data_IF_642253765814
#
_entry.id   IF_642253765814
#
_cell.length_a   1.000
_cell.length_b   1.000
_cell.length_c   1.000
_cell.angle_alpha   90.00
_cell.angle_beta   90.00
_cell.angle_gamma   90.00
#
_symmetry.space_group_name_H-M   'P 1'
#
loop_
_entity.id
_entity.type
_entity.pdbx_description
1 polymer ?
#
# COMPACT_ATOMS: atom_id res chain seq x y z
N UNK A 1 30.46 9.25 -3.91
CA UNK A 1 30.46 9.06 -5.45
C UNK A 1 29.06 9.72 -6.13
N UNK A 2 29.60 10.68 -6.46
CA UNK A 2 28.33 11.75 -7.51
C UNK A 2 28.03 10.56 -8.44
N UNK A 3 26.90 9.52 -8.56
CA UNK A 3 26.85 9.14 -9.42
C UNK A 3 25.86 10.47 -10.41
N UNK A 4 26.79 10.15 -12.00
CA UNK A 4 26.29 10.97 -12.81
C UNK A 4 25.36 10.36 -13.72
N UNK A 5 24.05 10.73 -13.79
CA UNK A 5 22.96 10.08 -14.07
C UNK A 5 23.30 10.95 -15.99
N UNK A 6 22.81 9.57 -16.75
CA UNK A 6 22.43 10.09 -18.00
C UNK A 6 21.00 10.74 -18.14
N UNK A 7 21.28 11.93 -18.20
CA UNK A 7 19.62 12.70 -18.90
C UNK A 7 19.17 11.90 -20.25
N UNK A 8 19.85 11.17 -21.02
CA UNK A 8 19.09 10.71 -21.87
C UNK A 8 19.01 9.01 -22.40
N UNK A 9 19.22 8.61 -21.32
CA UNK A 9 19.22 6.97 -21.08
C UNK A 9 17.58 6.76 -21.19
N UNK A 10 17.11 5.86 -22.16
CA UNK A 10 16.31 5.20 -22.57
C UNK A 10 16.13 3.76 -22.20
N UNK A 11 15.07 3.12 -21.34
CA UNK A 11 14.72 2.00 -21.21
C UNK A 11 15.19 0.97 -22.32
N UNK A 12 15.23 0.12 -22.35
CA UNK A 12 14.90 -0.81 -23.66
C UNK A 12 13.93 -1.86 -22.94
N UNK A 13 12.96 -1.79 -22.12
CA UNK A 13 12.13 -2.85 -21.16
C UNK A 13 10.95 -2.34 -22.71
N UNK A 14 10.24 -3.26 -22.74
CA UNK A 14 9.50 -3.64 -24.07
C UNK A 14 8.38 -4.14 -23.32
N UNK A 15 7.00 -3.30 -23.29
CA UNK A 15 5.97 -3.45 -22.95
C UNK A 15 4.86 -4.38 -23.70
N UNK A 16 4.50 -5.25 -22.82
CA UNK A 16 3.76 -6.79 -23.72
C UNK A 16 2.82 -6.15 -24.19
N UNK A 17 2.28 -6.28 -25.86
CA UNK A 17 0.89 -5.72 -26.42
C UNK A 17 -0.61 -5.86 -25.19
N UNK A 18 -0.35 -7.05 -24.82
CA UNK A 18 -1.59 -7.01 -23.54
C UNK A 18 -1.38 -6.47 -22.31
N UNK A 19 -0.83 -5.80 -21.83
CA UNK A 19 -0.01 -5.13 -20.52
C UNK A 19 -1.68 -4.48 -19.81
N UNK A 20 -2.31 -3.58 -20.93
CA UNK A 20 -3.29 -3.04 -20.48
C UNK A 20 -4.94 -3.58 -20.32
N UNK A 21 -4.75 -4.78 -21.14
CA UNK A 21 -5.90 -5.92 -21.10
C UNK A 21 -5.75 -6.50 -19.74
N UNK A 22 -4.17 -7.26 -19.80
CA UNK A 22 -4.21 -7.83 -18.01
C UNK A 22 -4.34 -6.90 -17.27
N UNK A 23 -4.33 -5.59 -16.62
CA UNK A 23 -4.53 -4.91 -15.67
C UNK A 23 -5.94 -4.47 -15.43
N UNK A 24 -6.96 -3.79 -16.72
CA UNK A 24 -8.46 -3.92 -16.74
C UNK A 24 -8.51 -5.28 -16.09
N UNK A 25 -8.23 -6.38 -16.69
CA UNK A 25 -8.58 -7.99 -15.89
C UNK A 25 -8.47 -7.69 -14.46
N UNK A 26 -7.52 -7.70 -13.97
CA UNK A 26 -6.97 -7.34 -12.58
C UNK A 26 -8.12 -6.23 -12.07
N UNK A 27 -8.63 -4.88 -12.45
CA UNK A 27 -9.20 -4.34 -12.10
C UNK A 27 -10.73 -4.79 -11.91
N UNK A 28 -11.19 -5.05 -13.07
CA UNK A 28 -12.35 -6.30 -13.09
C UNK A 28 -12.92 -7.31 -11.37
N UNK A 29 -11.48 -7.75 -11.95
CA UNK A 29 -11.50 -8.93 -10.46
C UNK A 29 -11.75 -8.45 -9.47
N UNK A 30 -10.87 -7.25 -8.69
CA UNK A 30 -10.81 -6.77 -7.42
C UNK A 30 -12.46 -5.86 -7.09
N UNK A 31 -12.91 -5.45 -8.05
CA UNK A 31 -13.97 -4.53 -8.18
C UNK A 31 -14.78 -5.47 -7.62
N UNK A 32 -15.06 -6.92 -8.06
CA UNK A 32 -16.09 -7.63 -7.17
C UNK A 32 -16.00 -8.36 -5.89
N UNK A 33 -14.40 -7.81 -5.28
CA UNK A 33 -14.66 -8.14 -3.79
C UNK A 33 -14.86 -6.78 -3.36
N UNK A 34 -15.84 -6.65 -1.71
CA UNK A 34 -15.97 -5.90 -1.35
C UNK A 34 -15.30 -5.31 -0.59
N UNK A 35 -15.03 -4.22 -0.38
CA UNK A 35 -13.38 -3.07 0.34
C UNK A 35 -13.42 -3.71 1.75
N UNK A 36 -14.80 -3.47 2.28
CA UNK A 36 -14.78 -3.47 4.00
C UNK A 36 -13.90 -3.05 4.64
N UNK A 37 -13.87 -1.68 4.84
CA UNK A 37 -12.86 -1.49 5.64
C UNK A 37 -13.22 -0.98 6.91
N UNK A 38 -12.51 -1.28 8.14
CA UNK A 38 -12.41 -1.36 9.22
C UNK A 38 -11.53 0.11 9.82
N UNK A 39 -12.60 0.62 10.94
CA UNK A 39 -11.26 1.39 11.44
C UNK A 39 -11.42 1.59 13.05
N UNK A 40 -10.39 1.07 13.56
CA UNK A 40 -10.70 1.00 14.93
C UNK A 40 -9.08 2.05 15.63
N UNK A 41 -9.64 2.77 16.58
CA UNK A 41 -8.53 3.80 17.20
C UNK A 41 -8.04 2.77 17.86
N UNK A 42 -6.47 3.54 17.98
CA UNK A 42 -5.14 3.18 18.64
C UNK A 42 -4.68 4.54 19.45
N UNK A 43 -5.58 4.29 21.14
CA UNK A 43 -5.44 5.23 22.01
C UNK A 43 -3.98 5.17 22.14
N UNK A 44 -3.25 4.32 22.59
CA UNK A 44 -1.50 3.99 23.03
C UNK A 44 -0.87 4.78 22.09
N UNK A 45 -1.21 4.60 20.70
CA UNK A 45 -0.64 5.48 19.35
C UNK A 45 -1.07 6.66 19.60
N UNK A 46 -2.00 6.98 20.01
CA UNK A 46 -2.87 8.72 19.42
C UNK A 46 -2.01 9.54 20.81
N UNK A 47 -2.06 10.66 20.37
CA UNK A 47 -1.55 12.02 21.28
C UNK A 47 -2.57 13.41 21.26
N UNK A 48 -2.13 14.31 22.20
CA UNK A 48 -3.34 15.11 21.84
C UNK A 48 -3.61 16.06 21.08
N UNK A 49 -2.66 16.28 20.20
CA UNK A 49 -2.93 16.71 18.49
C UNK A 49 -3.53 15.72 17.49
N UNK A 50 -2.65 14.27 17.94
CA UNK A 50 -3.56 13.49 16.41
C UNK A 50 -4.13 12.22 16.92
N UNK A 51 -4.80 11.54 16.43
CA UNK A 51 -5.70 10.30 16.49
C UNK A 51 -4.32 9.15 16.03
N UNK A 52 -4.63 8.38 15.81
CA UNK A 52 -4.39 6.88 15.61
C UNK A 52 -4.92 5.81 15.38
N UNK A 53 -5.35 5.20 13.43
CA UNK A 53 -6.19 4.36 13.78
C UNK A 53 -5.51 3.32 13.23
N UNK A 54 -5.94 1.67 13.63
CA UNK A 54 -5.75 0.67 12.72
C UNK A 54 -6.77 0.52 11.63
N UNK A 55 -6.33 0.44 10.47
CA UNK A 55 -7.47 0.31 9.36
C UNK A 55 -7.06 -1.29 8.91
N UNK A 56 -7.88 -1.92 8.25
CA UNK A 56 -7.95 -2.83 7.59
C UNK A 56 -8.93 -3.34 6.08
N UNK A 57 -8.58 -3.70 5.33
CA UNK A 57 -9.79 -3.72 4.28
C UNK A 57 -9.47 -5.36 3.20
N UNK A 58 -10.23 -5.69 2.42
CA UNK A 58 -10.19 -6.51 1.65
C UNK A 58 -9.33 -6.32 0.35
N UNK A 59 -8.43 -6.95 -0.32
CA UNK A 59 -7.81 -6.57 -1.62
C UNK A 59 -8.09 -8.06 -2.35
N UNK A 60 -7.30 -7.87 -3.54
CA UNK A 60 -7.12 -9.27 -4.41
C UNK A 60 -6.96 -10.68 -3.75
N UNK A 61 -7.27 -11.46 -4.10
CA UNK A 61 -7.52 -12.93 -3.85
C UNK A 61 -7.52 -12.83 -2.25
N UNK A 62 -8.63 -11.89 -1.62
CA UNK A 62 -9.27 -11.27 -0.37
C UNK A 62 -8.19 -11.63 0.54
N UNK A 63 -7.00 -11.40 1.05
CA UNK A 63 -5.88 -10.76 1.25
C UNK A 63 -6.33 -9.67 2.31
N UNK A 64 -6.58 -9.65 3.77
CA UNK A 64 -6.88 -8.16 4.32
C UNK A 64 -5.64 -7.58 4.73
N UNK A 65 -5.61 -6.33 4.17
CA UNK A 65 -4.71 -5.71 4.22
C UNK A 65 -4.79 -4.55 5.24
N UNK A 66 -3.75 -4.48 6.08
CA UNK A 66 -3.68 -3.30 7.06
C UNK A 66 -3.26 -2.52 6.84
N UNK A 67 -3.50 -1.45 7.75
CA UNK A 67 -2.80 0.02 7.48
C UNK A 67 -3.14 0.88 8.53
N UNK A 68 -2.03 2.03 8.71
CA UNK A 68 -1.92 2.91 9.52
C UNK A 68 -2.42 4.43 9.21
N UNK A 69 -3.83 4.66 10.26
CA UNK A 69 -4.27 5.92 9.65
C UNK A 69 -3.95 7.05 10.40
N UNK A 70 -3.84 7.73 10.00
CA UNK A 70 -3.34 9.50 11.02
C UNK A 70 -4.31 10.62 10.81
N UNK A 71 -5.06 11.40 11.90
CA UNK A 71 -5.61 12.37 11.82
C UNK A 71 -5.09 13.50 12.58
N UNK A 72 -4.92 14.57 11.99
CA UNK A 72 -4.97 15.83 12.89
C UNK A 72 -6.51 16.27 13.97
N UNK A 73 -6.27 15.76 15.24
CA UNK A 73 -7.59 16.17 16.26
C UNK A 73 -8.52 17.01 16.28
N UNK A 74 -7.75 18.57 15.45
CA UNK A 74 -7.86 19.83 15.21
C UNK A 74 -8.54 19.36 14.09
N UNK A 75 -9.51 19.47 13.31
CA UNK A 75 -9.94 19.78 12.16
C UNK A 75 -11.56 20.53 11.78
N UNK A 76 -10.87 21.88 11.02
CA UNK A 76 -12.41 22.20 10.66
C UNK A 76 -12.80 22.17 9.37
N UNK A 77 -12.41 21.46 8.67
CA UNK A 77 -12.86 21.04 7.34
C UNK A 77 -12.19 19.71 6.68
N UNK A 78 -12.17 19.31 5.35
CA UNK A 78 -11.72 18.60 4.40
C UNK A 78 -10.44 18.80 4.33
N UNK A 79 -9.49 17.36 4.67
CA UNK A 79 -8.24 17.32 4.95
C UNK A 79 -7.68 17.12 3.30
N UNK A 80 -6.48 17.54 2.59
CA UNK A 80 -5.62 17.08 1.99
C UNK A 80 -5.30 15.56 2.14
N UNK A 81 -5.40 14.67 1.16
CA UNK A 81 -4.81 13.11 1.93
C UNK A 81 -3.31 12.68 1.35
N UNK A 82 -2.62 11.97 2.39
CA UNK A 82 -1.32 11.38 1.63
C UNK A 82 -1.23 9.73 2.18
N UNK A 83 -1.25 8.98 0.83
CA UNK A 83 -1.18 7.41 1.12
C UNK A 83 0.30 7.31 0.91
N UNK A 84 0.96 6.75 1.71
CA UNK A 84 2.70 6.20 1.93
C UNK A 84 2.09 4.79 1.64
N UNK A 85 3.59 4.26 1.08
CA UNK A 85 3.92 2.65 0.71
C UNK A 85 5.62 2.59 1.62
N UNK A 86 5.51 1.44 2.34
CA UNK A 86 7.02 0.85 2.38
C UNK A 86 7.85 0.50 1.83
N UNK A 87 9.64 0.84 2.31
CA UNK A 87 10.52 0.22 1.26
C UNK A 87 10.61 -1.21 1.41
N UNK A 88 11.35 -1.30 0.38
CA UNK A 88 11.39 -3.11 0.50
C UNK A 88 12.03 -3.99 1.64
N UNK A 89 12.76 -3.43 2.90
CA UNK A 89 13.21 -3.74 3.88
C UNK A 89 12.50 -3.19 4.81
N UNK A 90 11.47 -2.11 5.27
CA UNK A 90 10.39 -1.58 5.68
C UNK A 90 8.94 -2.36 5.97
N UNK A 91 9.17 -1.75 7.61
CA UNK A 91 7.36 -1.78 7.53
C UNK A 91 7.10 -0.23 7.81
N UNK A 92 5.42 -0.31 7.02
CA UNK A 92 5.21 1.05 7.11
C UNK A 92 5.03 1.97 8.20
N UNK A 93 5.24 2.88 8.40
CA UNK A 93 5.53 3.91 9.58
C UNK A 93 4.00 4.44 10.22
N UNK A 94 3.46 5.10 11.37
CA UNK A 94 2.79 5.73 11.43
C UNK A 94 3.38 7.34 11.23
N UNK A 95 2.49 7.97 10.42
CA UNK A 95 2.80 9.02 9.64
C UNK A 95 2.24 10.64 10.19
N UNK A 96 2.52 10.27 11.71
CA UNK A 96 1.94 11.40 12.40
C UNK A 96 2.69 13.12 12.18
N UNK A 97 3.99 12.89 11.80
CA UNK A 97 4.73 14.02 11.46
C UNK A 97 3.42 14.83 10.11
N UNK A 98 3.13 14.03 8.88
CA UNK A 98 2.13 14.39 8.50
C UNK A 98 0.91 14.64 8.28
N UNK A 99 0.31 14.64 9.45
CA UNK A 99 -1.10 14.48 10.21
C UNK A 99 -0.92 15.83 10.99
N UNK A 100 0.12 16.47 11.42
CA UNK A 100 0.52 17.35 12.25
C UNK A 100 0.92 18.70 11.13
N UNK A 101 0.97 18.50 10.08
CA UNK A 101 0.85 19.01 8.87
C UNK A 101 -0.16 19.40 8.38
N UNK A 102 -1.13 19.06 8.62
CA UNK A 102 -2.73 19.37 8.38
C UNK A 102 -3.07 18.17 7.14
N UNK A 103 -2.63 16.86 6.95
CA UNK A 103 -2.90 15.69 5.90
C UNK A 103 -3.69 14.41 6.86
N UNK A 104 -4.30 14.04 6.58
CA UNK A 104 -4.95 12.62 6.37
C UNK A 104 -4.04 11.63 5.72
N UNK A 105 -3.12 11.14 6.80
CA UNK A 105 -2.65 9.93 6.01
C UNK A 105 -2.51 8.18 6.16
N UNK A 106 -2.80 7.95 5.24
CA UNK A 106 -2.67 6.38 5.75
C UNK A 106 -1.43 5.78 4.71
N UNK A 107 -1.29 4.96 5.52
CA UNK A 107 0.31 3.82 5.55
C UNK A 107 0.09 2.67 5.54
N UNK A 108 -0.10 2.70 4.07
CA UNK A 108 -0.37 1.18 4.24
C UNK A 108 0.59 0.01 3.89
N UNK A 109 0.34 -1.12 4.73
CA UNK A 109 0.90 -2.31 4.80
C UNK A 109 0.63 -3.30 3.49
N UNK A 110 1.03 -3.28 1.92
CA UNK A 110 0.96 -4.55 1.82
C UNK A 110 1.07 -5.74 1.88
N UNK A 111 0.66 -6.95 0.90
CA UNK A 111 0.76 -8.18 1.45
C UNK A 111 1.57 -8.75 2.06
N UNK A 112 2.38 -9.26 2.69
CA UNK A 112 3.81 -9.76 3.41
C UNK A 112 4.74 -8.83 3.97
N UNK A 113 3.20 -7.44 4.37
CA UNK A 113 3.65 -6.72 5.44
C UNK A 113 3.22 -6.46 6.93
N UNK A 114 3.72 -6.21 7.85
CA UNK A 114 3.36 -6.19 9.09
C UNK A 114 2.23 -7.12 9.44
N UNK A 115 0.72 -6.79 9.26
CA UNK A 115 -0.11 -7.52 10.16
C UNK A 115 -0.88 -7.99 8.77
N UNK A 116 -0.82 -7.58 7.74
CA UNK A 116 -1.37 -8.13 5.96
C UNK A 116 -0.50 -9.41 6.05
N UNK A 117 0.90 -9.87 6.58
CA UNK A 117 1.53 -10.76 6.66
C UNK A 117 0.91 -12.07 6.85
N UNK A 118 0.13 -12.08 7.49
CA UNK A 118 -0.60 -13.34 8.51
C UNK A 118 -1.27 -14.32 6.87
N UNK A 119 -1.83 -13.57 5.96
CA UNK A 119 -2.18 -14.09 4.92
C UNK A 119 -1.40 -14.67 3.98
N UNK A 120 -0.29 -13.60 3.77
CA UNK A 120 0.62 -14.00 2.49
C UNK A 120 2.11 -13.11 3.02
N UNK A 121 3.01 -14.04 3.30
CA UNK A 121 4.04 -13.97 3.93
C UNK A 121 4.97 -15.14 2.88
N UNK A 122 5.67 -14.72 2.10
CA UNK A 122 6.41 -15.22 0.98
C UNK A 122 8.19 -15.21 1.67
N UNK A 123 8.73 -14.58 2.91
CA UNK A 123 9.42 -14.78 3.76
C UNK A 123 10.38 -13.62 2.97
N UNK A 124 11.44 -13.27 3.75
CA UNK A 124 12.33 -12.52 3.05
C UNK A 124 13.62 -13.14 2.36
N UNK A 125 14.31 -13.08 1.31
CA UNK A 125 13.65 -12.39 0.33
C UNK A 125 12.86 -12.57 -0.81
N UNK A 126 11.61 -13.48 -0.08
CA UNK A 126 11.00 -14.14 -1.26
C UNK A 126 9.80 -13.18 -1.91
N UNK A 127 9.60 -12.13 -1.41
CA UNK A 127 8.34 -11.42 -1.66
C UNK A 127 9.03 -10.65 -3.50
N UNK A 128 10.04 -10.91 -3.98
CA UNK A 128 10.67 -10.29 -5.14
C UNK A 128 10.47 -10.95 -6.61
N UNK A 129 10.48 -12.57 -6.00
CA UNK A 129 10.56 -13.36 -6.90
C UNK A 129 9.39 -14.50 -6.55
N UNK A 130 8.43 -14.24 -5.66
CA UNK A 130 7.57 -15.37 -5.80
C UNK A 130 6.30 -15.32 -6.65
N UNK A 131 6.03 -16.24 -7.51
CA UNK A 131 5.22 -16.39 -8.23
C UNK A 131 5.49 -15.83 -9.83
N UNK A 132 7.23 -15.63 -9.65
CA UNK A 132 7.54 -14.67 -10.67
C UNK A 132 7.56 -15.43 -12.61
N UNK A 133 7.33 -16.64 -12.26
CA UNK A 133 7.03 -17.12 -13.43
C UNK A 133 5.88 -17.43 -14.05
N UNK A 134 4.39 -16.17 -13.66
CA UNK A 134 3.45 -16.86 -13.89
C UNK A 134 2.85 -15.03 -13.39
N UNK A 135 2.66 -14.29 -14.19
CA UNK A 135 2.01 -12.53 -14.35
C UNK A 135 0.62 -12.79 -13.07
N UNK A 136 -0.27 -14.11 -13.64
CA UNK A 136 -1.40 -14.24 -12.52
C UNK A 136 -0.74 -14.60 -11.02
N UNK A 137 -0.06 -15.01 -10.90
CA UNK A 137 0.46 -15.39 -9.10
C UNK A 137 1.64 -14.33 -9.01
N UNK A 138 2.22 -13.59 -9.67
CA UNK A 138 3.48 -12.84 -8.99
C UNK A 138 2.90 -11.93 -7.68
N UNK A 139 3.57 -11.95 -6.88
CA UNK A 139 3.89 -11.13 -5.83
C UNK A 139 2.86 -9.60 -5.84
N UNK A 140 3.60 -8.97 -7.07
CA UNK A 140 3.67 -7.66 -6.94
C UNK A 140 2.57 -7.31 -8.11
N UNK A 141 2.15 -8.30 -8.36
CA UNK A 141 0.30 -8.21 -8.72
C UNK A 141 -0.40 -7.72 -8.16
N UNK A 142 -0.37 -8.41 -6.78
CA UNK A 142 -1.23 -7.75 -5.64
C UNK A 142 -0.68 -6.83 -5.21
N UNK A 143 0.59 -6.78 -4.50
CA UNK A 143 0.84 -5.77 -3.82
C UNK A 143 0.66 -4.17 -4.93
N UNK A 144 0.81 -4.02 -5.81
CA UNK A 144 -0.26 -3.08 -6.82
C UNK A 144 -1.47 -3.13 -6.14
N UNK A 145 -2.49 -3.96 -6.22
CA UNK A 145 -3.49 -3.68 -5.72
C UNK A 145 -3.71 -3.29 -4.41
N UNK A 146 -3.40 -4.08 -3.40
CA UNK A 146 -3.39 -3.46 -2.18
C UNK A 146 -2.92 -2.33 -1.86
N UNK A 147 -1.90 -1.22 -2.61
CA UNK A 147 -1.60 -0.11 -2.43
C UNK A 147 -3.06 0.59 -3.22
N UNK A 148 -3.72 0.49 -4.67
CA UNK A 148 -4.64 0.93 -5.44
C UNK A 148 -5.87 1.15 -4.25
N UNK A 149 -5.70 -0.49 -3.77
CA UNK A 149 -7.16 -0.12 -2.92
C UNK A 149 -7.21 1.07 -1.49
N UNK A 150 -6.27 1.50 -1.05
CA UNK A 150 -6.07 2.11 -0.12
C UNK A 150 -6.30 3.33 -0.70
N UNK A 151 -6.39 3.84 -1.86
CA UNK A 151 -6.98 5.12 -2.49
C UNK A 151 -8.78 5.14 -2.50
#
# INVERSE_FOLDING_TARGET
>A
MAYTVNQEYKSMARVPDDFDQFWDMVKADVSRIPLEPEVVPDAMRSSDDIEVFQVFYNSLDNVRIAAWYCLPRNRTGPLAAVMVVPGYQSDPPITKEWARRGYATLSVAPRGKLRSKTQFDPGYPGLLTYGIVDRNTYSYRGFYVDAWRGV
#
